data_IF_451980158133
#
_entry.id   IF_451980158133
#
_cell.length_a   1.000
_cell.length_b   1.000
_cell.length_c   1.000
_cell.angle_alpha   90.00
_cell.angle_beta   90.00
_cell.angle_gamma   90.00
#
_symmetry.space_group_name_H-M   'P 1'
#
loop_
_entity.id
_entity.type
_entity.pdbx_description
1 polymer ?
#
# COMPACT_ATOMS: atom_id res chain seq x y z
N UNK A 1 -30.92 -25.48 -30.90
CA UNK A 1 -31.30 -24.60 -30.43
C UNK A 1 -30.66 -23.75 -29.16
N UNK A 2 -30.08 -23.31 -29.22
CA UNK A 2 -29.02 -22.57 -28.00
C UNK A 2 -29.10 -21.21 -27.75
N UNK A 3 -30.20 -20.42 -26.52
CA UNK A 3 -30.22 -19.72 -26.34
C UNK A 3 -29.64 -18.50 -26.00
N UNK A 4 -29.38 -17.91 -26.63
CA UNK A 4 -28.28 -16.88 -26.48
C UNK A 4 -28.96 -16.16 -25.29
N UNK A 5 -28.61 -15.90 -23.90
CA UNK A 5 -28.72 -15.43 -23.05
C UNK A 5 -28.39 -13.84 -22.92
N UNK A 6 -30.33 -12.79 -23.03
CA UNK A 6 -29.83 -11.77 -23.65
C UNK A 6 -29.11 -10.65 -22.27
N UNK A 7 -27.96 -9.86 -22.97
CA UNK A 7 -27.65 -8.38 -22.01
C UNK A 7 -28.25 -7.84 -21.67
N UNK A 8 -28.81 -7.97 -20.57
CA UNK A 8 -30.06 -6.71 -19.59
C UNK A 8 -28.49 -5.28 -20.08
N UNK A 9 -29.17 -4.25 -20.31
CA UNK A 9 -28.35 -2.90 -20.12
C UNK A 9 -27.43 -2.76 -20.00
N UNK A 10 -26.08 -2.54 -21.17
CA UNK A 10 -25.00 -1.37 -20.95
C UNK A 10 -23.65 -2.82 -20.92
N UNK A 11 -23.74 -3.74 -21.05
CA UNK A 11 -22.65 -5.17 -20.29
C UNK A 11 -21.76 -5.64 -20.91
N UNK A 12 -21.62 -5.10 -22.63
CA UNK A 12 -21.09 -5.81 -22.99
C UNK A 12 -19.82 -4.43 -23.65
N UNK A 13 -19.17 -4.45 -22.35
CA UNK A 13 -17.74 -3.61 -22.48
C UNK A 13 -17.00 -4.42 -22.16
N UNK A 14 -15.86 -4.64 -23.53
CA UNK A 14 -14.41 -5.79 -23.84
C UNK A 14 -13.78 -4.49 -23.20
N UNK A 15 -13.38 -4.71 -21.81
CA UNK A 15 -11.50 -4.72 -20.66
C UNK A 15 -10.65 -4.90 -22.34
N UNK A 16 -9.82 -3.64 -22.37
CA UNK A 16 -8.55 -4.24 -22.64
C UNK A 16 -7.67 -4.88 -21.77
N UNK A 17 -6.97 -6.16 -21.94
CA UNK A 17 -6.16 -6.69 -21.20
C UNK A 17 -5.02 -5.91 -20.90
N UNK A 18 -4.44 -4.70 -21.72
CA UNK A 18 -3.58 -3.91 -21.58
C UNK A 18 -3.27 -3.44 -20.29
N UNK A 19 -2.26 -3.97 -19.21
CA UNK A 19 -1.96 -2.66 -17.97
C UNK A 19 -1.25 -2.02 -17.97
N UNK A 20 -1.63 -1.04 -16.97
CA UNK A 20 -0.96 -0.02 -16.81
C UNK A 20 0.79 0.31 -16.32
N UNK A 21 1.63 1.24 -16.88
CA UNK A 21 2.93 0.72 -16.41
C UNK A 21 2.64 0.68 -14.38
N UNK A 22 3.53 -0.69 -14.43
CA UNK A 22 3.42 -0.56 -12.77
C UNK A 22 3.50 0.55 -11.34
N UNK A 23 4.05 1.60 -12.06
CA UNK A 23 4.48 2.66 -10.89
C UNK A 23 2.74 3.65 -11.24
N UNK A 24 2.44 3.46 -12.75
CA UNK A 24 1.20 4.44 -12.14
C UNK A 24 -0.08 3.25 -11.40
N UNK A 25 0.17 2.12 -12.31
CA UNK A 25 -1.00 1.33 -11.68
C UNK A 25 -0.83 1.59 -9.70
N UNK A 26 0.11 1.46 -9.20
CA UNK A 26 0.45 1.50 -7.77
C UNK A 26 -0.08 2.74 -7.15
N UNK A 27 0.42 4.12 -8.13
CA UNK A 27 -0.47 4.84 -7.42
C UNK A 27 -1.93 5.44 -7.58
N UNK A 28 -2.76 4.77 -8.82
CA UNK A 28 -3.80 4.48 -8.90
C UNK A 28 -4.68 4.16 -7.83
N UNK A 29 -4.01 2.81 -7.19
CA UNK A 29 -4.51 1.98 -6.30
C UNK A 29 -4.04 3.10 -5.07
N UNK A 30 -3.17 3.20 -5.04
CA UNK A 30 -2.98 4.03 -3.70
C UNK A 30 -4.37 5.47 -3.48
N UNK A 31 -4.32 5.75 -4.57
CA UNK A 31 -5.29 7.30 -4.78
C UNK A 31 -7.05 6.81 -4.10
N UNK A 32 -7.31 5.24 -4.79
CA UNK A 32 -8.71 5.10 -4.72
C UNK A 32 -9.10 4.41 -3.48
N UNK A 33 -7.91 3.39 -3.09
CA UNK A 33 -8.20 2.47 -1.76
C UNK A 33 -7.17 2.94 -0.85
N UNK A 34 -6.31 3.69 -0.98
CA UNK A 34 -5.95 4.38 0.47
C UNK A 34 -4.55 3.44 1.01
N UNK A 35 -4.39 1.75 -0.03
CA UNK A 35 -3.72 0.85 -0.28
C UNK A 35 -3.03 0.40 -1.27
N UNK A 36 -1.68 0.06 -1.39
CA UNK A 36 -1.34 -0.82 -2.39
C UNK A 36 -1.77 -2.29 -2.11
N UNK A 37 -2.61 -2.79 -3.47
CA UNK A 37 -3.13 -4.33 -3.50
C UNK A 37 -2.21 -5.04 -4.33
N UNK A 38 -1.68 -4.43 -5.74
CA UNK A 38 -0.60 -5.57 -6.22
C UNK A 38 0.38 -5.77 -6.22
N UNK A 39 1.18 -4.75 -5.45
CA UNK A 39 2.86 -4.73 -5.28
C UNK A 39 2.93 -3.52 -3.90
N UNK A 40 4.39 -3.94 -3.47
CA UNK A 40 4.71 -2.89 -2.12
C UNK A 40 5.61 -2.05 -2.85
N UNK A 41 5.59 -0.35 -2.65
CA UNK A 41 6.35 0.15 -3.68
C UNK A 41 7.78 0.10 -3.07
N UNK A 42 8.40 -0.36 -1.74
CA UNK A 42 9.51 -0.87 -1.44
C UNK A 42 9.97 -2.33 -1.90
N UNK A 43 9.18 -2.68 -2.48
CA UNK A 43 9.95 -4.32 -3.48
C UNK A 43 11.57 -3.80 -3.47
N UNK A 44 12.39 -4.64 -3.84
CA UNK A 44 13.22 -5.01 -4.05
C UNK A 44 14.41 -4.11 -3.38
N UNK A 45 13.99 -3.61 -2.24
CA UNK A 45 14.82 -2.64 -1.25
C UNK A 45 14.23 -3.40 0.66
N UNK A 46 13.86 -4.67 0.12
CA UNK A 46 13.95 -5.27 1.74
C UNK A 46 15.17 -5.37 2.43
N UNK A 47 16.49 -6.07 1.73
CA UNK A 47 17.56 -6.28 2.44
C UNK A 47 17.74 -4.91 2.97
N UNK A 48 18.15 -3.88 2.05
CA UNK A 48 18.53 -2.55 2.52
C UNK A 48 17.66 -1.91 3.96
N UNK A 49 16.52 -2.28 3.81
CA UNK A 49 15.54 -1.85 4.93
C UNK A 49 16.24 -2.73 6.37
N UNK A 50 16.22 -3.82 5.98
CA UNK A 50 16.27 -4.84 6.95
C UNK A 50 17.36 -4.82 7.78
N UNK A 51 18.75 -4.18 6.80
CA UNK A 51 20.12 -3.97 7.78
C UNK A 51 20.06 -2.54 8.20
N UNK A 52 18.96 -1.85 8.47
CA UNK A 52 19.06 -0.75 8.95
C UNK A 52 17.46 -0.39 9.91
N UNK A 53 16.67 -1.26 9.74
CA UNK A 53 16.00 -1.68 10.77
C UNK A 53 15.64 -2.57 11.66
N UNK A 54 15.79 -2.32 13.39
CA UNK A 54 15.84 -3.56 14.11
C UNK A 54 14.07 -4.02 14.36
N UNK A 55 13.05 -3.20 13.97
CA UNK A 55 11.62 -3.67 14.35
C UNK A 55 11.00 -3.48 13.02
N UNK A 56 9.93 -4.44 13.00
CA UNK A 56 8.88 -4.38 12.31
C UNK A 56 7.75 -3.71 12.52
N UNK A 57 6.50 -2.85 11.97
CA UNK A 57 5.76 -2.54 12.41
C UNK A 57 4.71 -3.45 13.54
N UNK A 58 4.98 -4.69 12.50
CA UNK A 58 4.12 -5.76 13.27
C UNK A 58 4.26 -5.79 14.71
N UNK A 59 5.85 -6.48 14.78
CA UNK A 59 6.04 -6.27 16.52
C UNK A 59 6.18 -6.01 17.42
N UNK A 60 6.40 -4.28 16.99
CA UNK A 60 5.33 -3.28 17.62
C UNK A 60 4.02 -3.68 18.06
N UNK A 61 3.09 -4.22 17.25
CA UNK A 61 1.75 -4.01 17.59
C UNK A 61 1.76 -5.42 18.68
N UNK A 62 2.57 -6.04 18.79
CA UNK A 62 2.29 -7.86 18.84
C UNK A 62 3.51 -7.20 21.21
N UNK A 63 4.02 -6.11 21.28
CA UNK A 63 4.16 -5.93 22.30
C UNK A 63 5.44 -6.67 22.74
N UNK A 64 6.51 -6.93 21.58
CA UNK A 64 7.38 -7.83 21.93
C UNK A 64 8.64 -6.54 22.53
N UNK A 65 8.15 -5.43 22.63
CA UNK A 65 9.12 -4.30 23.07
C UNK A 65 8.46 -3.71 24.63
N UNK A 66 8.95 -3.71 25.45
CA UNK A 66 8.82 -2.77 26.86
C UNK A 66 9.13 -1.24 26.54
N UNK A 67 7.95 -0.84 27.76
CA UNK A 67 7.84 0.55 27.38
C UNK A 67 9.41 1.49 27.56
N UNK A 68 9.40 2.39 26.84
CA UNK A 68 10.85 3.04 26.92
C UNK A 68 11.50 2.72 26.00
N UNK A 69 11.63 1.52 25.42
CA UNK A 69 12.35 0.79 24.16
C UNK A 69 12.41 1.84 23.31
N UNK A 70 13.66 1.66 23.28
CA UNK A 70 14.32 2.56 21.71
C UNK A 70 14.36 1.74 20.59
N UNK A 71 13.44 1.82 19.51
CA UNK A 71 13.69 0.83 18.27
C UNK A 71 13.72 2.10 16.93
N UNK A 72 14.35 1.26 15.68
CA UNK A 72 14.51 2.08 14.37
C UNK A 72 13.09 1.09 13.49
N UNK A 73 12.53 1.74 12.85
CA UNK A 73 11.65 1.41 12.21
C UNK A 73 11.99 1.45 11.15
N UNK A 74 11.83 0.93 9.67
CA UNK A 74 11.93 1.21 8.04
C UNK A 74 10.96 1.51 7.51
N UNK A 75 10.37 2.11 6.71
CA UNK A 75 9.48 1.79 5.61
C UNK A 75 9.04 3.09 4.90
N UNK A 76 7.96 2.99 4.35
CA UNK A 76 7.32 4.59 3.91
C UNK A 76 6.07 5.73 4.49
N UNK A 77 6.83 6.51 4.44
CA UNK A 77 6.11 7.57 5.03
C UNK A 77 4.87 7.57 4.29
N UNK A 78 3.68 7.28 4.25
CA UNK A 78 2.44 7.90 4.02
C UNK A 78 1.54 9.15 4.11
N UNK A 79 2.12 9.82 5.14
CA UNK A 79 1.36 11.27 5.38
C UNK A 79 2.62 12.09 6.39
N UNK A 80 2.34 13.43 6.19
CA UNK A 80 3.00 14.05 7.14
C UNK A 80 2.11 15.04 7.91
N UNK A 81 2.21 14.85 9.18
CA UNK A 81 0.97 15.98 9.81
C UNK A 81 1.83 16.50 10.77
N UNK A 82 2.08 18.21 10.60
CA UNK A 82 2.70 19.34 11.58
C UNK A 82 1.94 19.27 12.39
N UNK A 83 1.87 19.27 13.69
CA UNK A 83 1.25 19.59 15.08
C UNK A 83 2.32 21.07 15.14
N UNK A 84 1.11 22.31 15.13
CA UNK A 84 2.30 23.22 15.86
C UNK A 84 1.60 23.55 17.17
N UNK A 85 2.57 23.95 18.26
CA UNK A 85 1.57 24.43 19.41
C UNK A 85 1.24 25.80 19.60
N UNK A 86 0.64 26.21 20.73
CA UNK A 86 0.16 27.31 20.85
C UNK A 86 1.22 28.54 20.68
N UNK A 87 2.13 27.95 21.07
CA UNK A 87 3.17 29.09 21.48
C UNK A 87 4.63 28.52 19.97
N UNK A 88 3.96 28.21 18.88
CA UNK A 88 5.20 28.05 17.92
C UNK A 88 5.73 26.42 17.67
#
# INVERSE_FOLDING_TARGET
EEESGEPGFGLDVEFSDLEWEKSYLLAQEREMLGLYVSDHPLFGLEHVLSDKADSSISQLMSGDYGDGAIVTVGGIISGLQRKMTKQG
#
